data_IF_207534324830
#
_entry.id   IF_207534324830
#
_cell.length_a   1.000
_cell.length_b   1.000
_cell.length_c   1.000
_cell.angle_alpha   90.00
_cell.angle_beta   90.00
_cell.angle_gamma   90.00
#
_symmetry.space_group_name_H-M   'P 1'
#
loop_
_entity.id
_entity.type
_entity.pdbx_description
1 polymer ?
#
# COMPACT_ATOMS: atom_id res chain seq x y z
N UNK A 1 48.81 -18.01 -36.30
CA UNK A 1 49.99 -18.53 -36.70
C UNK A 1 49.21 -19.96 -37.89
N UNK A 2 49.69 -20.49 -38.52
CA UNK A 2 49.13 -20.72 -39.63
C UNK A 2 47.49 -20.06 -40.35
N UNK A 3 48.56 -19.73 -41.76
CA UNK A 3 48.91 -20.28 -43.39
C UNK A 3 47.93 -20.64 -44.11
N UNK A 4 47.47 -19.54 -44.77
CA UNK A 4 48.18 -19.55 -46.58
C UNK A 4 47.65 -20.25 -47.55
N UNK A 5 47.58 -19.83 -48.75
CA UNK A 5 47.06 -20.11 -49.85
C UNK A 5 45.62 -19.10 -50.42
N UNK A 6 45.97 -18.62 -51.32
CA UNK A 6 46.30 -18.02 -52.34
C UNK A 6 46.15 -18.95 -53.86
N UNK A 7 45.45 -18.80 -54.67
CA UNK A 7 45.84 -18.47 -55.71
C UNK A 7 45.30 -17.94 -56.51
N UNK A 8 45.87 -17.49 -57.41
CA UNK A 8 46.26 -16.18 -59.06
C UNK A 8 45.94 -17.57 -60.07
N UNK A 9 45.31 -16.88 -61.28
CA UNK A 9 45.35 -16.68 -62.41
C UNK A 9 44.81 -16.37 -62.99
N UNK A 10 44.82 -14.85 -64.42
CA UNK A 10 45.91 -14.64 -65.28
C UNK A 10 45.05 -15.36 -66.42
N UNK A 11 44.48 -14.10 -67.15
CA UNK A 11 44.09 -14.28 -68.50
C UNK A 11 43.58 -12.85 -69.42
N UNK A 12 44.86 -12.57 -70.09
CA UNK A 12 45.08 -11.88 -70.84
C UNK A 12 44.49 -11.94 -72.53
N UNK A 13 43.62 -11.29 -73.14
CA UNK A 13 43.51 -11.39 -74.74
C UNK A 13 42.48 -10.18 -74.53
N UNK A 14 42.43 -9.15 -75.30
CA UNK A 14 43.08 -8.59 -76.87
C UNK A 14 42.51 -9.09 -77.54
N UNK A 15 41.42 -8.52 -78.17
CA UNK A 15 40.85 -7.84 -79.68
C UNK A 15 40.14 -6.97 -80.13
N UNK A 16 41.08 -6.26 -80.83
CA UNK A 16 40.10 -4.89 -81.46
C UNK A 16 38.76 -5.48 -82.47
N UNK A 17 37.78 -4.74 -82.51
CA UNK A 17 36.99 -4.75 -83.53
C UNK A 17 35.81 -3.40 -83.23
N UNK A 18 35.71 -2.50 -84.62
CA UNK A 18 35.33 -0.63 -84.28
C UNK A 18 33.97 -0.66 -85.01
N UNK A 19 33.69 0.45 -84.12
CA UNK A 19 32.69 0.75 -84.50
C UNK A 19 30.99 0.87 -84.72
N UNK A 20 30.14 1.20 -84.08
CA UNK A 20 28.61 1.95 -84.39
C UNK A 20 28.55 3.35 -83.45
N UNK A 21 28.41 4.03 -83.96
CA UNK A 21 27.35 5.18 -83.68
C UNK A 21 26.07 5.24 -83.04
N UNK A 22 25.96 5.42 -81.99
CA UNK A 22 24.65 5.67 -81.25
C UNK A 22 24.38 6.50 -79.91
N UNK A 23 24.47 7.99 -80.35
CA UNK A 23 24.48 8.55 -79.48
C UNK A 23 22.59 8.53 -78.81
N UNK A 24 23.28 7.92 -77.91
CA UNK A 24 22.08 7.37 -77.04
C UNK A 24 21.71 8.55 -75.96
N UNK A 25 21.07 9.88 -76.39
CA UNK A 25 20.64 10.86 -75.05
C UNK A 25 20.30 9.75 -74.62
N UNK A 26 21.02 10.22 -72.71
CA UNK A 26 20.45 9.80 -71.74
C UNK A 26 19.81 11.18 -71.04
N UNK A 27 18.27 11.15 -71.64
CA UNK A 27 17.42 12.15 -71.10
C UNK A 27 17.57 11.38 -69.88
N UNK A 28 18.39 11.94 -68.92
CA UNK A 28 18.18 12.02 -67.63
C UNK A 28 17.12 12.63 -67.62
N UNK A 29 15.60 12.19 -67.61
CA UNK A 29 14.52 12.58 -66.84
C UNK A 29 15.22 13.34 -65.28
N UNK A 30 14.83 14.39 -65.11
CA UNK A 30 14.71 15.26 -64.37
C UNK A 30 13.09 15.92 -64.49
N UNK A 31 12.30 14.54 -63.94
CA UNK A 31 11.09 14.65 -63.48
C UNK A 31 11.26 15.51 -61.89
N UNK A 32 10.22 16.62 -61.80
CA UNK A 32 10.02 17.03 -60.99
C UNK A 32 9.95 16.56 -59.65
N UNK A 33 10.95 16.10 -58.70
CA UNK A 33 11.03 15.66 -57.59
C UNK A 33 9.97 15.87 -56.21
N UNK A 34 8.64 15.62 -56.82
CA UNK A 34 8.07 15.54 -55.78
C UNK A 34 8.44 15.26 -54.15
N UNK A 35 8.06 15.79 -52.72
CA UNK A 35 8.16 15.76 -51.65
C UNK A 35 6.60 14.62 -51.10
N UNK A 36 6.18 14.15 -52.01
CA UNK A 36 5.24 13.33 -51.49
C UNK A 36 5.63 12.22 -50.70
N UNK A 37 4.92 11.79 -50.01
CA UNK A 37 5.24 10.40 -49.14
C UNK A 37 5.04 10.59 -47.77
N UNK A 38 5.62 8.80 -47.16
CA UNK A 38 5.69 9.05 -46.01
C UNK A 38 6.93 9.27 -45.49
N UNK A 39 7.26 9.67 -44.23
CA UNK A 39 8.68 9.87 -43.76
C UNK A 39 8.87 9.30 -42.14
N UNK A 40 9.60 9.26 -41.79
CA UNK A 40 10.11 8.38 -40.24
C UNK A 40 11.14 8.96 -39.78
N UNK A 41 10.46 9.63 -38.48
CA UNK A 41 11.76 9.86 -37.80
C UNK A 41 11.81 9.13 -36.46
N UNK A 42 12.60 8.65 -36.09
CA UNK A 42 12.60 7.85 -34.62
C UNK A 42 13.69 8.73 -33.60
N UNK A 43 13.92 9.07 -32.21
CA UNK A 43 15.01 9.40 -31.50
C UNK A 43 14.54 8.72 -29.86
N UNK A 44 15.72 7.72 -29.62
CA UNK A 44 15.87 7.63 -28.23
C UNK A 44 14.28 6.90 -27.78
N UNK A 45 13.27 7.59 -27.63
CA UNK A 45 12.34 7.36 -26.48
C UNK A 45 10.92 7.84 -27.21
N UNK A 46 10.90 8.31 -28.70
CA UNK A 46 9.93 8.39 -29.24
C UNK A 46 10.45 7.90 -31.30
N UNK A 47 8.75 7.78 -31.49
CA UNK A 47 8.61 7.93 -33.21
C UNK A 47 7.60 8.96 -33.88
N UNK A 48 7.98 9.56 -34.72
CA UNK A 48 7.05 10.40 -35.75
C UNK A 48 7.28 10.23 -37.10
N UNK A 49 5.77 10.17 -37.48
CA UNK A 49 5.32 9.81 -39.15
C UNK A 49 4.70 10.97 -39.68
N UNK A 50 5.35 12.30 -40.59
CA UNK A 50 5.32 13.01 -41.33
C UNK A 50 4.44 11.91 -42.90
N UNK A 51 3.05 12.27 -43.05
CA UNK A 51 2.70 11.90 -44.21
C UNK A 51 2.10 13.40 -44.99
N UNK A 52 3.07 13.57 -46.38
CA UNK A 52 2.41 14.36 -46.96
C UNK A 52 2.50 14.32 -48.07
N UNK A 53 1.48 15.30 -49.17
CA UNK A 53 0.88 15.35 -50.79
C UNK A 53 1.38 16.39 -50.64
N UNK A 54 1.92 16.46 -51.72
CA UNK A 54 2.45 18.05 -52.63
C UNK A 54 1.46 18.21 -53.80
N UNK A 55 0.84 19.23 -53.94
CA UNK A 55 0.33 19.91 -54.94
C UNK A 55 1.01 20.60 -56.15
N UNK A 56 0.81 20.64 -57.49
CA UNK A 56 1.61 20.76 -58.60
C UNK A 56 2.01 22.10 -58.35
N UNK A 57 1.53 23.04 -57.45
CA UNK A 57 1.96 24.44 -57.15
C UNK A 57 3.13 24.76 -55.96
N UNK A 58 3.66 23.38 -55.93
CA UNK A 58 4.77 23.47 -54.62
C UNK A 58 4.42 23.54 -53.25
N UNK A 59 3.05 23.49 -53.06
CA UNK A 59 2.47 23.51 -51.76
C UNK A 59 2.04 22.23 -51.32
N UNK A 60 1.97 21.99 -50.26
CA UNK A 60 1.74 20.48 -49.64
C UNK A 60 0.66 20.41 -48.41
N UNK A 61 0.30 19.55 -47.98
CA UNK A 61 -0.78 19.03 -47.33
C UNK A 61 -0.97 17.65 -46.31
N UNK A 62 -0.89 17.58 -45.40
CA UNK A 62 -0.34 16.50 -44.37
C UNK A 62 -0.90 16.10 -42.79
N UNK A 63 -0.44 15.19 -42.87
CA UNK A 63 -1.16 14.73 -40.74
C UNK A 63 0.80 14.13 -40.75
N UNK A 64 1.18 14.66 -39.37
CA UNK A 64 2.40 14.19 -37.94
C UNK A 64 1.50 13.28 -37.20
N UNK A 65 1.92 12.24 -37.28
CA UNK A 65 1.79 11.87 -36.02
C UNK A 65 2.55 11.21 -34.98
N UNK A 66 2.96 11.17 -33.84
CA UNK A 66 3.85 11.41 -32.65
C UNK A 66 3.61 10.00 -32.14
N UNK A 67 4.58 9.53 -31.67
CA UNK A 67 4.59 9.04 -30.27
C UNK A 67 5.81 8.57 -29.85
N UNK A 68 5.34 8.74 -28.11
CA UNK A 68 6.46 8.74 -27.35
C UNK A 68 6.11 8.25 -26.16
N UNK A 69 7.55 7.03 -25.71
CA UNK A 69 7.67 6.40 -24.40
C UNK A 69 7.84 7.24 -22.98
N UNK A 70 6.99 7.14 -22.61
CA UNK A 70 6.69 8.13 -20.59
C UNK A 70 7.96 7.45 -20.19
N UNK A 71 7.93 8.05 -18.74
CA UNK A 71 9.02 7.54 -18.22
C UNK A 71 8.67 6.36 -16.93
N UNK A 72 7.49 6.62 -17.34
CA UNK A 72 6.28 5.28 -16.45
C UNK A 72 6.05 4.09 -17.51
N UNK A 73 6.39 4.09 -18.48
CA UNK A 73 6.34 2.93 -19.49
C UNK A 73 5.71 2.40 -20.26
N UNK A 74 4.51 3.44 -20.51
CA UNK A 74 3.15 4.16 -20.59
C UNK A 74 3.67 4.60 -22.63
N UNK A 75 2.80 4.71 -23.46
CA UNK A 75 3.04 5.74 -24.71
C UNK A 75 2.14 6.52 -24.82
N UNK A 76 2.60 7.54 -25.07
CA UNK A 76 1.40 8.87 -25.35
C UNK A 76 1.43 8.89 -26.95
N UNK A 77 0.50 9.21 -27.58
CA UNK A 77 0.13 9.29 -28.84
C UNK A 77 -0.47 10.36 -29.54
N UNK A 78 -0.09 10.98 -30.15
CA UNK A 78 -0.76 12.74 -31.07
C UNK A 78 -0.83 12.24 -32.10
N UNK A 79 -1.74 13.01 -33.17
CA UNK A 79 -1.93 13.07 -34.70
C UNK A 79 -2.10 14.48 -34.92
N UNK A 80 -1.55 15.12 -35.79
CA UNK A 80 -2.22 16.76 -35.98
C UNK A 80 -2.11 17.02 -37.27
N UNK A 81 -2.58 17.93 -37.87
CA UNK A 81 -2.72 18.50 -39.29
C UNK A 81 -0.90 19.23 -39.60
N UNK A 82 -0.81 19.21 -40.59
CA UNK A 82 0.45 19.52 -41.19
C UNK A 82 -0.20 20.11 -42.54
N UNK A 83 1.03 21.75 -42.49
CA UNK A 83 0.87 21.90 -44.13
C UNK A 83 1.85 23.14 -44.54
N UNK A 84 2.55 23.48 -45.97
CA UNK A 84 3.77 24.15 -46.07
C UNK A 84 3.99 24.12 -47.44
N UNK A 85 5.01 24.38 -48.04
CA UNK A 85 5.52 24.68 -49.20
C UNK A 85 7.28 24.36 -49.36
N UNK A 86 7.55 23.64 -50.35
CA UNK A 86 8.76 23.09 -50.69
C UNK A 86 9.22 24.46 -52.02
N UNK A 87 10.59 25.11 -51.36
CA UNK A 87 11.36 25.77 -52.73
C UNK A 87 12.57 25.21 -53.38
N UNK A 88 12.79 24.55 -54.24
CA UNK A 88 13.74 23.49 -54.42
C UNK A 88 13.82 22.96 -53.60
N UNK A 89 15.27 23.02 -52.38
CA UNK A 89 15.53 21.96 -51.44
C UNK A 89 15.49 22.45 -49.95
N UNK A 90 14.47 23.69 -50.14
CA UNK A 90 13.89 24.15 -48.47
C UNK A 90 12.50 23.54 -48.45
N UNK A 91 12.18 23.36 -47.25
CA UNK A 91 10.60 22.72 -47.10
C UNK A 91 9.86 24.26 -45.84
N UNK A 92 9.30 24.40 -45.98
CA UNK A 92 8.73 25.06 -44.90
C UNK A 92 7.08 24.27 -44.52
N UNK A 93 7.24 23.80 -43.37
CA UNK A 93 6.13 23.18 -42.73
C UNK A 93 5.61 23.76 -41.23
N UNK A 94 3.97 23.77 -41.28
CA UNK A 94 3.13 24.39 -40.28
C UNK A 94 2.63 23.51 -39.37
N UNK A 95 2.68 23.31 -38.74
CA UNK A 95 2.08 22.07 -37.66
C UNK A 95 0.80 22.73 -37.08
N UNK A 96 -0.33 22.16 -37.25
CA UNK A 96 -1.38 23.52 -36.82
C UNK A 96 -2.21 22.45 -35.56
N UNK A 97 -2.09 23.51 -34.56
CA UNK A 97 -2.92 23.23 -33.40
C UNK A 97 -4.52 23.59 -33.65
N UNK A 98 -4.90 22.55 -32.89
CA UNK A 98 -6.46 22.82 -32.58
C UNK A 98 -7.06 22.93 -31.22
N UNK A 99 -7.79 23.86 -31.12
CA UNK A 99 -8.93 24.34 -32.32
C UNK A 99 -7.97 26.21 -32.33
N UNK A 100 -7.42 26.61 -32.29
CA UNK A 100 -6.99 27.92 -32.63
C UNK A 100 -5.28 27.78 -33.48
N UNK A 101 -5.36 28.15 -34.43
CA UNK A 101 -4.52 28.15 -36.06
C UNK A 101 -3.24 28.31 -35.59
N UNK A 102 -3.41 29.00 -34.59
CA UNK A 102 -1.58 29.20 -34.02
C UNK A 102 -0.63 28.12 -34.39
N UNK A 103 -0.18 28.11 -35.49
CA UNK A 103 0.68 26.88 -36.17
C UNK A 103 2.20 27.40 -35.80
N UNK A 104 2.64 26.15 -35.54
CA UNK A 104 4.46 26.36 -35.29
C UNK A 104 4.71 26.13 -36.47
N UNK A 105 5.46 26.79 -36.67
CA UNK A 105 6.66 26.65 -38.25
C UNK A 105 7.86 26.41 -38.29
N UNK A 106 8.18 25.12 -38.78
CA UNK A 106 9.41 24.54 -38.95
C UNK A 106 9.74 24.69 -40.53
N UNK A 107 11.26 25.35 -40.41
CA UNK A 107 11.81 25.11 -41.50
C UNK A 107 13.17 24.18 -41.81
N UNK A 108 13.10 24.05 -42.90
CA UNK A 108 14.16 22.42 -42.90
C UNK A 108 14.85 21.81 -44.73
N UNK A 109 15.13 21.55 -44.60
CA UNK A 109 15.85 20.54 -46.27
C UNK A 109 15.06 19.37 -46.73
N UNK A 110 14.67 19.47 -48.36
CA UNK A 110 14.46 17.90 -48.37
C UNK A 110 15.60 17.13 -48.67
N UNK A 111 16.71 16.14 -48.86
CA UNK A 111 17.54 16.10 -48.55
C UNK A 111 17.21 14.44 -49.72
N UNK A 112 18.50 14.03 -50.00
CA UNK A 112 18.38 12.60 -51.37
C UNK A 112 17.52 11.77 -50.72
N UNK A 113 17.20 11.52 -49.28
CA UNK A 113 17.50 10.37 -48.16
C UNK A 113 16.05 10.72 -47.32
N UNK A 114 15.76 11.87 -47.30
CA UNK A 114 14.56 12.69 -46.35
C UNK A 114 14.48 13.66 -46.22
N UNK A 115 13.89 13.97 -45.04
CA UNK A 115 13.05 15.65 -44.68
C UNK A 115 14.46 15.71 -43.08
N UNK A 116 14.84 17.01 -43.58
CA UNK A 116 15.84 17.56 -42.28
C UNK A 116 14.59 18.94 -42.02
N UNK A 117 13.99 18.87 -40.58
CA UNK A 117 13.86 19.99 -40.09
C UNK A 117 14.41 20.55 -38.68
N UNK A 118 14.56 22.23 -38.99
CA UNK A 118 15.04 22.45 -37.75
C UNK A 118 14.18 22.93 -36.68
N UNK A 119 14.21 21.91 -35.42
CA UNK A 119 13.43 22.20 -34.36
C UNK A 119 13.72 22.56 -33.27
N UNK A 120 13.40 23.58 -32.96
CA UNK A 120 13.65 24.48 -31.63
C UNK A 120 13.70 23.44 -30.07
N UNK A 121 14.96 23.33 -29.63
CA UNK A 121 14.85 22.47 -28.11
C UNK A 121 15.55 23.85 -27.37
N UNK A 122 14.26 24.72 -26.79
CA UNK A 122 14.94 25.61 -25.60
C UNK A 122 15.82 27.11 -26.29
N UNK A 123 16.83 27.20 -26.00
CA UNK A 123 17.63 27.80 -26.47
C UNK A 123 18.61 27.34 -27.66
N UNK A 124 18.34 26.41 -27.75
CA UNK A 124 19.30 25.70 -29.11
C UNK A 124 17.97 25.10 -30.14
N UNK A 125 18.81 25.01 -31.24
CA UNK A 125 17.97 24.61 -32.66
C UNK A 125 18.71 23.07 -32.51
N UNK A 126 18.35 22.06 -32.72
CA UNK A 126 18.33 20.67 -33.37
C UNK A 126 17.86 20.73 -34.22
N UNK A 127 18.58 19.51 -35.01
CA UNK A 127 17.39 18.77 -36.84
C UNK A 127 17.02 17.84 -36.36
N UNK A 128 15.66 17.62 -36.82
CA UNK A 128 15.03 15.95 -36.51
C UNK A 128 15.01 15.35 -38.07
N UNK A 129 15.83 14.14 -38.11
CA UNK A 129 15.47 13.61 -39.39
C UNK A 129 14.52 12.80 -39.78
N UNK A 130 14.18 13.03 -40.92
CA UNK A 130 12.37 12.30 -41.16
C UNK A 130 13.57 11.47 -42.34
N UNK A 131 13.42 9.71 -42.36
CA UNK A 131 14.00 9.30 -43.66
C UNK A 131 12.82 8.87 -44.54
N UNK A 132 12.56 9.02 -45.94
CA UNK A 132 12.07 8.32 -46.43
C UNK A 132 11.12 6.78 -46.33
N UNK A 133 10.27 6.65 -46.13
CA UNK A 133 9.48 4.95 -45.48
C UNK A 133 8.11 4.62 -45.90
N UNK A 134 7.53 3.68 -45.39
CA UNK A 134 6.19 3.31 -45.33
C UNK A 134 5.91 3.42 -43.48
N UNK A 135 4.15 4.03 -43.77
CA UNK A 135 3.47 3.78 -42.62
C UNK A 135 4.06 2.61 -41.51
N UNK A 136 4.29 1.61 -41.89
CA UNK A 136 4.41 0.30 -41.40
C UNK A 136 5.88 0.29 -40.78
N UNK A 137 7.10 1.35 -40.75
CA UNK A 137 8.24 1.50 -40.37
C UNK A 137 8.03 2.52 -39.18
N UNK A 138 7.12 3.27 -39.12
CA UNK A 138 6.12 4.02 -37.93
C UNK A 138 5.93 3.02 -36.37
N UNK A 139 5.12 2.14 -37.61
CA UNK A 139 4.34 1.04 -36.52
C UNK A 139 5.39 0.27 -35.81
N UNK A 140 6.38 -0.63 -36.73
CA UNK A 140 7.14 -1.25 -36.17
C UNK A 140 8.08 -0.58 -34.94
N UNK A 141 8.51 0.88 -35.38
CA UNK A 141 9.40 1.69 -33.75
C UNK A 141 8.45 1.49 -32.76
N UNK A 142 6.68 2.12 -33.23
CA UNK A 142 5.89 1.72 -32.07
C UNK A 142 5.75 0.48 -31.20
N UNK A 143 5.84 -0.56 -31.71
CA UNK A 143 6.08 -1.93 -31.06
C UNK A 143 7.38 -1.88 -30.53
N UNK A 144 8.58 -1.52 -30.95
CA UNK A 144 9.65 -1.82 -30.29
C UNK A 144 10.02 -0.88 -28.57
N UNK A 145 8.97 0.47 -29.01
CA UNK A 145 8.79 1.21 -27.92
C UNK A 145 7.86 0.81 -26.73
N UNK A 146 7.08 0.12 -27.24
CA UNK A 146 5.91 -0.70 -26.82
C UNK A 146 6.57 -1.99 -25.58
N UNK A 147 7.47 -2.80 -26.36
CA UNK A 147 8.53 -3.79 -25.16
C UNK A 147 9.18 -3.03 -24.68
N UNK A 148 10.25 -1.90 -24.89
CA UNK A 148 10.69 -1.15 -23.62
C UNK A 148 10.04 -1.29 -22.94
N UNK A 149 8.82 -0.46 -22.83
CA UNK A 149 8.07 -0.35 -21.91
C UNK A 149 7.79 -0.66 -20.41
N UNK A 150 7.30 -2.93 -21.27
CA UNK A 150 6.96 -3.21 -20.67
C UNK A 150 7.95 -3.90 -19.25
N UNK A 151 9.15 -3.87 -19.19
CA UNK A 151 10.27 -4.06 -17.29
C UNK A 151 9.27 -2.87 -17.28
N UNK A 152 9.55 -1.05 -17.87
CA UNK A 152 9.32 -0.66 -16.45
C UNK A 152 7.73 -0.69 -15.52
N UNK A 153 6.95 -1.00 -16.64
CA UNK A 153 5.33 -1.16 -16.34
C UNK A 153 5.70 -2.24 -15.25
N UNK A 154 6.47 -3.66 -15.23
CA UNK A 154 6.79 -4.29 -14.20
C UNK A 154 7.38 -3.89 -13.59
N UNK A 155 8.47 -3.51 -13.35
CA UNK A 155 9.26 -2.49 -12.18
C UNK A 155 8.53 -2.18 -10.82
N UNK A 156 7.69 -0.97 -11.83
CA UNK A 156 6.83 -0.17 -11.26
C UNK A 156 5.56 -1.30 -10.29
N UNK A 157 4.86 -2.07 -11.06
CA UNK A 157 4.04 -2.68 -10.24
C UNK A 157 4.43 -3.61 -9.21
N UNK A 158 5.63 -3.93 -9.29
CA UNK A 158 6.69 -4.36 -8.51
C UNK A 158 6.86 -3.60 -7.07
N UNK A 159 7.37 -2.67 -7.60
CA UNK A 159 7.76 -1.54 -6.60
C UNK A 159 6.26 -1.18 -5.53
N UNK A 160 5.11 -0.81 -6.30
CA UNK A 160 4.30 -0.89 -5.36
C UNK A 160 3.55 -2.13 -4.60
N UNK A 161 3.60 -3.28 -5.29
CA UNK A 161 3.26 -4.46 -4.29
C UNK A 161 4.33 -4.31 -2.98
N UNK A 162 5.52 -4.13 -3.15
CA UNK A 162 6.43 -3.83 -2.53
C UNK A 162 5.83 -3.01 -1.19
N UNK A 163 5.56 -1.59 -1.56
CA UNK A 163 5.21 -0.72 -0.86
C UNK A 163 3.84 -1.21 0.01
N UNK A 164 2.76 -1.80 -0.69
CA UNK A 164 1.71 -2.25 0.12
C UNK A 164 2.09 -3.06 1.15
N UNK A 165 2.92 -4.12 1.15
CA UNK A 165 3.26 -5.18 1.67
C UNK A 165 4.12 -4.74 3.21
N UNK A 166 5.08 -3.90 3.09
CA UNK A 166 5.74 -2.61 4.14
C UNK A 166 4.88 -1.86 4.78
N UNK A 167 3.50 -1.56 4.07
CA UNK A 167 1.98 -0.67 4.82
C UNK A 167 1.89 -1.68 6.13
N UNK A 168 1.17 -2.57 5.29
CA UNK A 168 1.07 -3.79 6.28
C UNK A 168 1.64 -4.48 7.31
N UNK A 169 2.94 -4.45 7.22
CA UNK A 169 4.22 -4.64 7.90
C UNK A 169 4.06 -3.64 8.71
N UNK A 170 4.01 -2.67 8.97
CA UNK A 170 3.92 -1.33 9.65
C UNK A 170 3.08 -1.40 10.18
N UNK A 171 1.91 -1.77 9.58
CA UNK A 171 0.42 -1.72 10.71
C UNK A 171 0.95 -2.64 11.49
N UNK A 172 0.78 -3.82 11.46
CA UNK A 172 0.78 -4.51 12.56
C UNK A 172 1.99 -4.43 13.57
N UNK A 173 3.22 -3.93 13.17
CA UNK A 173 4.10 -3.23 14.18
C UNK A 173 3.53 -2.27 14.80
N UNK A 174 2.76 -1.87 14.49
CA UNK A 174 2.26 -0.94 15.10
C UNK A 174 1.24 -1.25 16.17
N UNK A 175 0.47 -2.04 15.57
CA UNK A 175 -0.22 -2.80 16.34
C UNK A 175 -0.15 -3.45 17.65
N UNK A 176 0.96 -4.10 17.36
CA UNK A 176 1.95 -5.03 17.82
C UNK A 176 2.52 -3.83 19.47
N UNK A 177 3.00 -2.92 19.34
CA UNK A 177 3.58 -1.73 19.80
C UNK A 177 2.08 -1.28 20.86
N UNK A 178 1.31 -1.26 20.13
CA UNK A 178 -0.04 -0.18 20.87
C UNK A 178 -0.63 -1.29 22.39
N UNK A 179 -0.38 -2.89 22.01
CA UNK A 179 -0.56 -4.16 22.45
C UNK A 179 -0.18 -3.98 23.62
N UNK A 180 1.71 -4.15 23.55
CA UNK A 180 2.82 -3.96 24.70
C UNK A 180 2.94 -2.74 25.76
N UNK A 181 2.25 -1.59 25.11
CA UNK A 181 2.43 -0.04 25.84
C UNK A 181 0.70 -0.77 26.84
N UNK A 182 -0.17 -0.78 26.06
CA UNK A 182 -1.58 -1.29 26.87
C UNK A 182 -1.20 -2.48 28.20
N UNK A 183 -0.51 -3.36 27.91
CA UNK A 183 -0.17 -4.61 28.53
C UNK A 183 0.54 -4.33 29.74
N UNK A 184 1.70 -3.14 29.48
CA UNK A 184 2.83 -2.59 30.85
C UNK A 184 1.65 -1.64 31.16
N UNK A 185 0.75 -1.04 31.30
CA UNK A 185 -0.69 -0.43 31.92
C UNK A 185 -1.55 -1.53 32.88
N UNK A 186 -1.42 -2.52 32.61
CA UNK A 186 -2.57 -3.32 33.34
C UNK A 186 -1.59 -4.23 33.82
N UNK A 187 -0.15 -4.03 33.94
CA UNK A 187 0.81 -4.79 34.83
C UNK A 187 1.01 -4.11 35.61
N UNK A 188 0.70 -2.66 35.59
CA UNK A 188 1.02 -1.72 36.80
C UNK A 188 -0.51 -2.03 37.62
N UNK A 189 -1.41 -1.74 36.98
CA UNK A 189 -2.92 -2.08 37.69
C UNK A 189 -3.44 -3.31 38.43
N UNK A 190 -3.42 -4.35 37.66
CA UNK A 190 -3.73 -5.49 38.26
C UNK A 190 -3.21 -5.87 39.35
N UNK A 191 -2.29 -5.45 39.94
CA UNK A 191 -1.62 -6.20 41.55
C UNK A 191 -2.80 -5.10 42.43
N UNK A 192 -3.40 -4.40 42.14
CA UNK A 192 -4.39 -3.64 42.88
C UNK A 192 -5.77 -4.79 43.28
N UNK A 193 -6.10 -5.49 42.42
CA UNK A 193 -6.50 -6.17 42.31
C UNK A 193 -7.05 -6.61 43.90
N UNK A 194 -5.51 -7.21 43.87
CA UNK A 194 -5.68 -8.41 45.66
C UNK A 194 -5.56 -7.17 47.02
N UNK A 195 -5.19 -5.94 46.89
CA UNK A 195 -5.35 -5.07 48.09
C UNK A 195 -6.78 -4.55 47.72
N UNK A 196 -7.50 -4.18 47.08
CA UNK A 196 -8.79 -3.68 46.78
C UNK A 196 -9.81 -5.10 47.21
N UNK A 197 -9.52 -6.43 47.23
CA UNK A 197 -10.09 -7.21 47.33
C UNK A 197 -10.05 -7.64 48.86
N UNK A 198 -9.39 -7.41 49.62
CA UNK A 198 -8.86 -8.02 50.88
C UNK A 198 -9.19 -6.43 51.70
N UNK A 199 -9.12 -5.23 51.46
CA UNK A 199 -9.79 -4.17 51.76
C UNK A 199 -11.65 -3.99 51.98
N UNK A 200 -11.84 -4.64 51.01
CA UNK A 200 -13.53 -5.04 50.99
C UNK A 200 -13.76 -6.04 51.71
N UNK A 201 -13.25 -7.15 51.92
CA UNK A 201 -13.34 -8.15 53.31
C UNK A 201 -13.46 -7.24 54.85
N UNK A 202 -12.32 -6.80 54.77
CA UNK A 202 -11.93 -5.97 55.87
C UNK A 202 -13.11 -5.23 56.49
N UNK A 203 -13.64 -3.82 55.04
CA UNK A 203 -14.44 -2.96 55.72
C UNK A 203 -15.87 -3.42 55.81
N UNK A 204 -16.07 -5.31 54.88
CA UNK A 204 -17.20 -5.60 55.46
C UNK A 204 -17.88 -6.31 56.31
N UNK A 205 -16.72 -7.08 56.71
CA UNK A 205 -16.46 -7.75 58.05
C UNK A 205 -16.28 -6.67 59.55
N UNK A 206 -15.88 -5.05 59.30
CA UNK A 206 -16.00 -4.44 60.30
C UNK A 206 -17.68 -3.43 60.74
N UNK A 207 -18.21 -3.63 59.29
CA UNK A 207 -19.42 -3.38 59.34
C UNK A 207 -20.55 -4.12 59.86
N UNK A 208 -20.17 -5.99 59.72
CA UNK A 208 -20.98 -6.99 60.33
C UNK A 208 -20.92 -6.84 61.67
N UNK A 209 -19.91 -6.76 62.22
CA UNK A 209 -19.14 -6.59 63.61
C UNK A 209 -19.99 -5.54 64.10
N UNK A 210 -20.30 -4.70 63.65
CA UNK A 210 -20.82 -3.63 64.56
C UNK A 210 -22.40 -3.56 63.87
N UNK A 211 -23.01 -3.62 63.28
CA UNK A 211 -24.45 -4.48 63.31
C UNK A 211 -24.64 -5.35 63.86
N UNK A 212 -24.13 -6.19 63.97
CA UNK A 212 -24.42 -7.32 65.54
C UNK A 212 -24.62 -6.68 66.87
N UNK A 213 -23.48 -6.14 67.26
CA UNK A 213 -23.01 -5.18 68.17
C UNK A 213 -24.26 -4.28 68.84
N UNK A 214 -24.74 -3.56 67.85
CA UNK A 214 -26.02 -2.97 67.66
C UNK A 214 -27.35 -3.61 67.60
N UNK A 215 -27.78 -5.18 67.19
CA UNK A 215 -28.55 -5.84 67.11
C UNK A 215 -28.45 -6.22 69.02
N UNK A 216 -27.61 -6.88 69.50
CA UNK A 216 -27.11 -6.74 70.60
C UNK A 216 -27.75 -6.41 72.26
N UNK A 217 -27.59 -4.86 71.52
CA UNK A 217 -28.40 -4.46 72.43
C UNK A 217 -29.88 -3.72 72.43
N UNK A 218 -30.36 -4.48 72.09
CA UNK A 218 -31.93 -4.62 71.93
C UNK A 218 -32.90 -3.43 71.90
N UNK A 219 -32.38 -2.19 71.33
CA UNK A 219 -33.59 -0.76 71.48
C UNK A 219 -33.83 -0.62 69.86
N UNK A 220 -34.82 -0.65 69.54
CA UNK A 220 -35.43 -0.04 68.40
C UNK A 220 -34.44 0.51 67.09
N UNK A 221 -33.79 2.04 68.38
CA UNK A 221 -33.00 3.13 67.50
C UNK A 221 -31.48 1.99 66.92
N UNK A 222 -31.07 1.15 67.54
CA UNK A 222 -29.87 0.45 67.80
C UNK A 222 -30.28 -0.39 66.43
N UNK A 223 -31.07 -1.01 66.35
CA UNK A 223 -31.60 -2.38 65.23
C UNK A 223 -32.29 -1.47 64.10
N UNK A 224 -32.90 -0.34 64.19
CA UNK A 224 -32.71 0.56 62.96
C UNK A 224 -31.15 1.24 62.14
N UNK A 225 -30.47 1.39 63.34
CA UNK A 225 -28.79 1.57 62.56
C UNK A 225 -28.40 0.27 62.10
N UNK A 226 -28.77 -0.81 62.79
CA UNK A 226 -28.14 -2.11 61.99
C UNK A 226 -28.75 -2.71 60.67
N UNK A 227 -29.75 -2.15 60.67
CA UNK A 227 -30.37 -2.47 59.63
C UNK A 227 -29.95 -1.45 58.32
N UNK A 228 -29.62 -0.17 58.35
CA UNK A 228 -28.71 0.92 57.62
C UNK A 228 -27.76 0.51 56.94
N UNK A 229 -26.75 -0.14 58.37
CA UNK A 229 -25.61 -0.78 58.00
C UNK A 229 -25.61 -1.95 56.92
N UNK A 230 -26.23 -2.72 57.26
CA UNK A 230 -27.11 -3.69 56.51
C UNK A 230 -27.35 -3.45 54.96
N UNK A 231 -27.81 -2.41 54.96
CA UNK A 231 -27.96 -2.02 53.27
C UNK A 231 -27.17 -1.45 52.95
N UNK A 232 -26.70 -0.65 53.15
CA UNK A 232 -24.77 0.05 52.88
C UNK A 232 -24.32 -1.24 52.08
N UNK A 233 -23.89 -2.46 52.96
CA UNK A 233 -23.21 -3.20 53.15
C UNK A 233 -24.22 -3.87 51.00
N UNK A 234 -25.56 -3.98 51.43
CA UNK A 234 -25.58 -4.39 50.07
C UNK A 234 -25.33 -3.32 48.32
N UNK A 235 -25.00 -2.34 48.95
CA UNK A 235 -24.77 -0.86 47.98
C UNK A 235 -23.23 -1.46 47.60
N UNK A 236 -22.44 -1.65 48.68
CA UNK A 236 -21.18 -2.32 48.35
C UNK A 236 -20.79 -3.51 47.44
N UNK A 237 -21.64 -4.33 47.95
CA UNK A 237 -22.11 -5.18 47.12
C UNK A 237 -22.15 -5.03 45.33
N UNK A 238 -22.72 -4.31 45.08
CA UNK A 238 -23.18 -3.93 43.61
C UNK A 238 -21.95 -3.27 43.27
N UNK A 239 -21.42 -2.11 44.05
CA UNK A 239 -19.76 -1.30 43.92
C UNK A 239 -19.01 -2.60 43.09
N UNK A 240 -18.45 -3.53 44.19
CA UNK A 240 -17.49 -4.55 44.34
C UNK A 240 -17.84 -5.51 42.73
N UNK A 241 -19.22 -5.37 41.97
CA UNK A 241 -19.80 -6.57 41.03
C UNK A 241 -19.08 -5.50 39.62
N UNK A 242 -19.12 -4.35 40.05
CA UNK A 242 -18.82 -3.35 38.84
C UNK A 242 -17.45 -3.72 38.46
N UNK A 243 -16.61 -3.38 40.00
CA UNK A 243 -15.14 -3.54 39.45
C UNK A 243 -14.94 -5.13 38.97
N UNK A 244 -15.51 -6.39 39.19
CA UNK A 244 -15.54 -7.25 38.90
C UNK A 244 -15.32 -7.29 36.99
N UNK A 245 -16.92 -6.73 36.45
CA UNK A 245 -17.34 -6.73 35.24
C UNK A 245 -16.39 -5.91 34.50
N UNK A 246 -15.45 -5.18 35.46
CA UNK A 246 -14.21 -4.33 34.72
C UNK A 246 -13.20 -5.32 34.45
N UNK A 247 -12.92 -6.23 35.66
CA UNK A 247 -11.68 -7.05 35.47
C UNK A 247 -11.98 -7.87 34.07
N UNK A 248 -13.56 -8.46 34.07
CA UNK A 248 -13.67 -9.84 33.08
C UNK A 248 -13.67 -9.30 31.46
N UNK A 249 -14.44 -7.81 31.66
CA UNK A 249 -13.93 -7.22 30.36
C UNK A 249 -12.64 -7.07 29.57
N UNK A 250 -11.53 -6.41 30.69
CA UNK A 250 -10.73 -6.02 30.35
C UNK A 250 -9.22 -8.02 29.84
N UNK A 251 -10.18 -8.41 30.58
CA UNK A 251 -9.81 -9.67 30.02
C UNK A 251 -9.77 -10.31 28.68
N UNK A 252 -11.20 -10.11 28.70
CA UNK A 252 -11.30 -10.53 27.03
C UNK A 252 -11.09 -10.11 26.47
N UNK A 253 -11.74 -8.33 26.40
CA UNK A 253 -10.40 -7.85 25.43
C UNK A 253 -8.86 -7.73 25.26
N UNK A 254 -8.24 -8.20 26.02
CA UNK A 254 -6.54 -8.47 26.26
C UNK A 254 -6.77 -10.04 25.21
N UNK A 255 -7.39 -10.68 25.54
CA UNK A 255 -7.44 -12.10 24.32
C UNK A 255 -8.37 -11.92 23.25
N UNK A 256 -9.15 -11.16 22.89
CA UNK A 256 -9.57 -10.71 21.79
C UNK A 256 -8.40 -10.50 20.95
N UNK A 257 -8.15 -9.43 21.26
CA UNK A 257 -6.80 -8.43 20.23
C UNK A 257 -5.60 -9.69 20.96
N UNK A 258 -5.45 -10.65 21.24
CA UNK A 258 -4.30 -10.98 21.46
C UNK A 258 -4.43 -12.51 20.01
N UNK A 259 -5.58 -13.01 19.98
CA UNK A 259 -5.48 -13.93 19.18
C UNK A 259 -5.87 -13.48 17.51
N UNK A 260 -6.09 -11.79 17.39
CA UNK A 260 -5.63 -11.19 16.65
C UNK A 260 -4.31 -11.36 15.79
N UNK A 261 -3.60 -10.48 17.11
CA UNK A 261 -2.48 -10.18 16.48
C UNK A 261 -1.35 -11.55 16.33
N UNK A 262 -1.61 -12.67 17.09
CA UNK A 262 -0.98 -14.33 17.01
C UNK A 262 -1.51 -14.57 15.61
N UNK A 263 -2.81 -14.38 15.08
CA UNK A 263 -3.34 -14.65 13.55
C UNK A 263 -2.57 -13.89 12.64
N UNK A 264 -2.24 -12.32 12.93
CA UNK A 264 -1.51 -11.53 11.75
C UNK A 264 -0.30 -11.89 12.17
N UNK A 265 0.36 -11.96 13.56
CA UNK A 265 2.02 -12.59 13.39
C UNK A 265 2.33 -13.75 12.62
N UNK A 266 1.26 -14.76 12.44
CA UNK A 266 1.54 -15.91 12.05
C UNK A 266 1.45 -15.49 10.44
N UNK A 267 0.51 -15.07 9.89
CA UNK A 267 1.13 -14.44 8.36
C UNK A 267 2.32 -14.14 7.71
N UNK A 268 3.14 -13.94 8.54
CA UNK A 268 4.76 -12.86 8.26
C UNK A 268 5.28 -13.95 8.64
N UNK A 269 5.31 -15.07 9.48
CA UNK A 269 5.81 -16.69 9.26
C UNK A 269 7.23 -16.50 8.11
N UNK A 270 7.96 -17.02 8.22
CA UNK A 270 8.69 -16.99 6.43
C UNK A 270 9.06 -16.26 5.57
N UNK A 271 8.23 -14.95 5.91
CA UNK A 271 8.54 -14.04 4.97
C UNK A 271 9.58 -12.70 5.98
N UNK A 272 9.08 -12.38 7.34
CA UNK A 272 9.42 -11.53 8.04
C UNK A 272 10.61 -12.28 9.23
N UNK A 273 9.98 -13.12 9.88
CA UNK A 273 9.60 -13.37 11.05
C UNK A 273 11.04 -14.53 11.53
N UNK A 274 10.75 -15.56 10.09
CA UNK A 274 11.36 -17.13 10.43
C UNK A 274 12.19 -16.92 9.20
N UNK A 275 13.24 -18.44 9.35
CA UNK A 275 13.95 -18.75 8.45
C UNK A 275 13.20 -18.35 6.86
N UNK A 276 13.77 -17.78 6.27
CA UNK A 276 13.16 -17.50 4.86
C UNK A 276 12.56 -18.81 3.87
N UNK A 277 11.51 -19.07 3.45
CA UNK A 277 10.70 -19.75 2.59
C UNK A 277 10.75 -18.79 1.09
N UNK A 278 11.22 -17.90 1.25
CA UNK A 278 11.15 -17.34 -0.03
C UNK A 278 11.99 -17.54 -1.25
N UNK A 279 11.78 -17.55 -2.21
CA UNK A 279 12.05 -17.51 -3.82
C UNK A 279 12.87 -16.81 -4.31
N UNK A 280 13.43 -16.96 -5.66
CA UNK A 280 14.26 -15.85 -6.47
C UNK A 280 12.70 -15.59 -7.20
N UNK A 281 13.00 -14.07 -7.42
CA UNK A 281 11.29 -14.20 -8.04
C UNK A 281 10.20 -13.57 -7.10
N UNK A 282 10.11 -14.03 -5.85
CA UNK A 282 9.01 -13.35 -4.89
C UNK A 282 9.14 -11.78 -4.56
N UNK A 283 7.73 -10.99 -4.44
CA UNK A 283 7.41 -9.94 -4.05
C UNK A 283 7.69 -9.84 -2.41
N UNK A 284 8.28 -9.74 -1.41
CA UNK A 284 8.54 -9.41 -0.14
C UNK A 284 8.85 -7.73 0.29
N UNK A 285 8.38 -7.54 1.64
CA UNK A 285 8.11 -6.32 1.93
C UNK A 285 9.82 -6.10 2.02
N UNK A 286 10.17 -4.57 2.31
CA UNK A 286 11.71 -4.35 2.72
C UNK A 286 12.04 -4.85 3.89
N UNK A 287 13.92 -5.27 4.07
CA UNK A 287 14.07 -5.74 5.16
C UNK A 287 13.93 -4.86 6.50
N UNK A 288 13.76 -3.47 6.27
CA UNK A 288 13.63 -2.25 7.30
C UNK A 288 12.41 -2.97 7.99
N UNK A 289 11.04 -2.50 7.09
CA UNK A 289 9.92 -2.94 8.00
C UNK A 289 10.06 -4.44 8.65
N UNK A 290 10.20 -5.25 8.12
CA UNK A 290 10.90 -6.86 8.34
C UNK A 290 11.02 -6.85 10.19
N UNK A 291 12.48 -5.45 10.16
CA UNK A 291 13.71 -6.18 10.83
C UNK A 291 12.39 -5.68 12.41
N UNK A 292 11.33 -4.34 12.29
CA UNK A 292 11.13 -3.26 13.21
C UNK A 292 10.08 -4.61 13.69
N UNK A 293 9.63 -4.97 12.80
CA UNK A 293 8.62 -6.24 13.20
C UNK A 293 8.59 -7.06 14.17
N UNK A 294 9.51 -7.73 14.17
CA UNK A 294 10.46 -8.65 14.49
C UNK A 294 11.13 -8.65 15.96
N UNK A 295 11.47 -6.83 16.01
CA UNK A 295 11.82 -6.41 17.80
C UNK A 295 10.32 -6.47 18.13
N UNK A 296 8.92 -5.87 17.59
CA UNK A 296 7.54 -5.59 17.97
C UNK A 296 7.42 -6.94 18.91
N UNK A 297 7.71 -8.11 17.53
CA UNK A 297 6.94 -9.34 18.39
C UNK A 297 7.77 -10.15 19.57
N UNK A 298 9.21 -10.08 19.26
CA UNK A 298 10.15 -10.11 20.62
C UNK A 298 9.64 -9.57 21.86
N UNK A 299 8.88 -8.20 21.92
CA UNK A 299 8.58 -7.49 22.78
C UNK A 299 7.16 -7.67 23.20
N UNK A 300 6.58 -8.43 22.32
CA UNK A 300 5.23 -9.25 22.45
C UNK A 300 5.47 -10.34 22.95
N UNK A 301 6.34 -11.46 22.73
CA UNK A 301 6.07 -12.42 23.50
C UNK A 301 6.84 -12.09 24.74
N UNK A 302 7.43 -11.09 25.20
CA UNK A 302 8.33 -11.37 26.10
C UNK A 302 7.01 -10.80 27.52
N UNK A 303 6.44 -9.90 27.07
CA UNK A 303 5.21 -9.22 27.97
C UNK A 303 4.16 -10.09 28.36
N UNK A 304 3.59 -11.10 27.54
CA UNK A 304 2.41 -12.51 27.56
C UNK A 304 2.54 -12.54 28.87
N UNK A 305 3.70 -13.66 28.96
CA UNK A 305 3.75 -14.15 30.29
C UNK A 305 3.49 -13.85 31.17
N UNK A 306 3.61 -12.49 31.81
CA UNK A 306 3.65 -11.67 32.85
C UNK A 306 2.44 -11.17 33.01
N UNK A 307 1.72 -10.57 31.70
CA UNK A 307 0.65 -10.25 31.32
C UNK A 307 -0.43 -11.16 31.97
N UNK A 308 -0.47 -12.29 31.71
CA UNK A 308 -1.15 -13.43 31.84
C UNK A 308 -1.26 -14.12 32.97
N UNK A 309 -0.18 -13.95 33.72
CA UNK A 309 0.12 -14.02 35.00
C UNK A 309 -0.74 -13.10 36.09
N UNK A 310 -0.28 -11.58 35.60
CA UNK A 310 -1.31 -10.91 36.09
C UNK A 310 -2.35 -10.53 36.63
N UNK A 311 -3.75 -11.60 34.88
CA UNK A 311 -4.66 -11.23 34.79
C UNK A 311 -5.42 -13.03 35.86
N UNK A 312 -4.28 -13.99 36.09
CA UNK A 312 -4.18 -14.93 36.56
C UNK A 312 -4.84 -14.67 38.07
N UNK A 313 -3.95 -13.86 38.51
CA UNK A 313 -3.44 -13.35 40.29
C UNK A 313 -4.89 -12.72 40.68
N UNK A 314 -5.26 -11.60 39.80
CA UNK A 314 -6.45 -10.92 40.26
C UNK A 314 -7.61 -11.67 39.96
N UNK A 315 -7.85 -12.27 38.99
CA UNK A 315 -9.06 -13.77 39.36
C UNK A 315 -8.94 -14.67 40.26
N UNK A 316 -7.83 -15.06 40.97
CA UNK A 316 -7.48 -15.40 42.00
C UNK A 316 -8.20 -14.69 43.10
N UNK A 317 -7.54 -13.42 43.67
CA UNK A 317 -8.00 -12.47 44.46
C UNK A 317 -9.42 -12.31 44.44
N UNK A 318 -9.83 -12.42 43.46
CA UNK A 318 -11.32 -12.16 43.32
C UNK A 318 -12.15 -13.49 43.72
N UNK A 319 -12.15 -14.57 43.32
CA UNK A 319 -12.36 -15.74 43.86
C UNK A 319 -12.21 -15.96 45.32
N UNK A 320 -10.76 -15.46 46.21
CA UNK A 320 -10.27 -15.70 47.29
C UNK A 320 -11.60 -14.83 48.14
N UNK A 321 -11.46 -13.69 47.72
CA UNK A 321 -12.63 -12.10 48.13
C UNK A 321 -13.95 -12.43 48.19
N UNK A 322 -14.22 -12.91 47.51
CA UNK A 322 -15.94 -13.14 46.93
C UNK A 322 -16.34 -14.16 48.09
N UNK A 323 -15.65 -15.70 48.14
CA UNK A 323 -15.36 -16.49 49.33
C UNK A 323 -15.63 -16.43 50.64
N UNK A 324 -15.20 -15.27 50.81
CA UNK A 324 -14.85 -14.22 52.39
C UNK A 324 -16.28 -13.27 52.47
N UNK A 325 -16.57 -12.50 50.79
CA UNK A 325 -17.79 -11.97 51.15
C UNK A 325 -18.55 -12.59 51.24
N UNK A 326 -19.09 -13.10 50.85
CA UNK A 326 -19.86 -14.42 50.94
C UNK A 326 -20.47 -14.52 51.96
N UNK A 327 -19.42 -15.18 52.90
CA UNK A 327 -19.69 -15.69 54.01
C UNK A 327 -20.02 -13.91 54.76
N UNK A 328 -19.55 -13.47 54.99
CA UNK A 328 -20.36 -11.69 55.84
C UNK A 328 -21.61 -11.66 55.25
N UNK A 329 -21.78 -11.36 54.25
CA UNK A 329 -23.35 -10.96 53.39
C UNK A 329 -23.77 -12.37 54.34
N UNK A 330 -23.74 -13.50 54.27
CA UNK A 330 -25.27 -14.54 54.70
C UNK A 330 -24.76 -14.00 56.22
N UNK A 331 -24.03 -13.88 56.80
CA UNK A 331 -24.36 -13.43 58.34
C UNK A 331 -25.15 -12.11 58.57
N UNK A 332 -24.71 -11.14 57.79
CA UNK A 332 -25.88 -9.71 57.62
C UNK A 332 -27.14 -9.90 57.41
N UNK A 333 -27.41 -11.05 55.99
CA UNK A 333 -28.89 -11.00 55.92
C UNK A 333 -29.74 -11.83 57.86
N UNK A 334 -28.66 -12.57 58.19
CA UNK A 334 -29.64 -13.44 59.02
C UNK A 334 -29.17 -12.11 60.80
N UNK A 335 -28.55 -10.75 60.58
CA UNK A 335 -28.79 -9.58 61.38
C UNK A 335 -30.44 -8.58 60.63
N UNK A 336 -30.39 -9.08 59.56
CA UNK A 336 -31.82 -8.22 59.32
C UNK A 336 -32.99 -8.94 59.48
N UNK A 337 -32.78 -10.07 59.36
CA UNK A 337 -34.26 -11.12 59.66
C UNK A 337 -34.54 -11.58 61.42
N UNK A 338 -33.70 -10.57 62.03
CA UNK A 338 -33.78 -11.12 63.77
C UNK A 338 -34.88 -10.31 64.15
N UNK A 339 -35.78 -9.27 63.65
CA UNK A 339 -36.99 -8.61 63.96
C UNK A 339 -38.50 -9.58 63.68
N UNK A 340 -37.94 -10.79 62.80
CA UNK A 340 -38.96 -11.06 62.88
C UNK A 340 -39.16 -12.99 63.77
N UNK A 341 -38.30 -13.07 64.26
CA UNK A 341 -38.08 -14.11 65.36
C UNK A 341 -38.89 -13.79 66.81
N UNK A 342 -39.32 -12.61 66.78
CA UNK A 342 -40.22 -12.17 68.03
C UNK A 342 -41.73 -11.76 68.29
N UNK A 343 -42.06 -12.23 66.75
CA UNK A 343 -43.39 -12.17 67.28
C UNK A 343 -44.08 -13.36 66.57
N UNK A 344 -44.02 -14.54 66.89
CA UNK A 344 -45.03 -15.90 66.53
C UNK A 344 -46.53 -15.23 66.85
N UNK A 345 -46.48 -15.35 64.75
CA UNK A 345 -48.11 -15.99 64.47
C UNK A 345 -48.41 -16.09 62.76
N UNK A 346 -48.70 -16.93 62.42
CA UNK A 346 -48.86 -17.22 60.77
C UNK A 346 -49.65 -16.38 60.16
N UNK A 347 -48.76 -15.79 58.77
CA UNK A 347 -49.93 -15.33 58.22
C UNK A 347 -49.05 -15.94 57.06
N UNK A 348 -50.26 -16.40 56.00
CA UNK A 348 -50.07 -17.02 54.74
C UNK A 348 -49.43 -16.37 53.34
N UNK A 349 -49.11 -17.15 52.90
CA UNK A 349 -48.23 -17.42 51.53
C UNK A 349 -49.48 -16.74 50.51
N UNK A 350 -49.74 -15.52 50.22
CA UNK A 350 -50.59 -15.82 48.87
C UNK A 350 -49.49 -15.51 47.39
N UNK A 351 -49.55 -16.08 46.85
CA UNK A 351 -48.45 -15.75 45.32
C UNK A 351 -49.35 -15.06 44.56
N UNK A 352 -48.86 -14.89 43.78
CA UNK A 352 -49.06 -14.62 42.12
C UNK A 352 -47.62 -13.83 41.59
#
# INVERSE_FOLDING_TARGET
MKDQHRERHGGRLSTWLTVIVGSTLLLVGCGDRSVSGSYVSHAGNQADLLQITETPDHHFTGTIRHTGLNNDGTLSSSSTNVSGSVDRNSITLTVLATPLPIGQNFSGSVTGDGIDLTVANGAQTGVEHFTKGQPSDFDAVVVQLNQAGQPIIAARQRGQRVDQLNRQVKALTDSINSFVASAHGHLGRLPRAQIYYEHAVTVEQAKLDRAQRLEATGNGVAQGQAGVIVGQMGVDKSQISIVDDNLDRAQNEETSVENVLNARIAQWRGTCLDGSTVKVGDVIPDMGPCKTLSLAVAAYNAVLPPLHTAFASAVQARSHGHAQLATIWQAADRVHCSPCRSQGSPWKVSST
#
